data_IF_893983618523
#
_entry.id   IF_893983618523
#
_cell.length_a   1.000
_cell.length_b   1.000
_cell.length_c   1.000
_cell.angle_alpha   90.00
_cell.angle_beta   90.00
_cell.angle_gamma   90.00
#
_symmetry.space_group_name_H-M   'P 1'
#
loop_
_entity.id
_entity.type
_entity.pdbx_description
1 polymer ?
#
# COMPACT_ATOMS: atom_id res chain seq x y z
N UNK A 1 2.23 7.65 -3.76
CA UNK A 1 1.00 6.55 -3.10
C UNK A 1 0.26 5.94 -4.09
N UNK A 2 -0.47 6.72 -5.21
CA UNK A 2 -1.14 6.36 -6.65
C UNK A 2 -0.22 5.10 -7.46
N UNK A 3 0.42 5.16 -7.67
CA UNK A 3 1.52 4.38 -8.33
C UNK A 3 1.62 2.94 -7.91
N UNK A 4 1.97 2.70 -6.66
CA UNK A 4 2.23 1.33 -5.96
C UNK A 4 1.13 1.09 -5.93
N UNK A 5 -0.41 1.94 -5.36
CA UNK A 5 -1.42 1.12 -5.27
C UNK A 5 -2.48 0.62 -6.75
N UNK A 6 -1.78 1.48 -7.94
CA UNK A 6 -1.99 1.09 -9.19
C UNK A 6 -1.44 -0.29 -9.57
N UNK A 7 0.00 -0.87 -9.06
CA UNK A 7 0.84 -1.80 -9.48
C UNK A 7 0.40 -2.97 -8.78
N UNK A 8 -0.42 -2.72 -7.51
CA UNK A 8 -0.65 -3.35 -6.76
C UNK A 8 -1.97 -4.09 -7.58
N UNK A 9 -3.07 -3.47 -7.89
CA UNK A 9 -4.15 -3.50 -7.99
C UNK A 9 -3.79 -4.91 -9.55
N UNK A 10 -3.43 -4.27 -10.56
CA UNK A 10 -2.52 -4.87 -11.54
C UNK A 10 -2.05 -6.34 -11.05
N UNK A 11 -1.34 -6.11 -10.42
CA UNK A 11 -0.30 -7.42 -10.07
C UNK A 11 -1.33 -8.67 -9.70
N UNK A 12 -2.38 -8.12 -8.84
CA UNK A 12 -3.38 -9.25 -8.03
C UNK A 12 -4.74 -9.62 -9.10
N UNK A 13 -4.59 -9.10 -10.12
CA UNK A 13 -5.98 -9.33 -10.91
C UNK A 13 -6.24 -10.70 -11.42
N UNK A 14 -6.82 -11.36 -11.45
CA UNK A 14 -6.42 -12.31 -12.01
C UNK A 14 -5.79 -13.64 -10.99
N UNK A 15 -5.40 -13.22 -10.03
CA UNK A 15 -4.32 -13.85 -9.45
C UNK A 15 -5.19 -15.08 -8.14
N UNK A 16 -4.53 -15.92 -7.44
CA UNK A 16 -5.11 -16.54 -6.47
C UNK A 16 -4.58 -16.53 -5.31
N UNK A 17 -4.50 -16.58 -4.36
CA UNK A 17 -3.72 -16.55 -2.88
C UNK A 17 -3.03 -17.95 -2.95
N UNK A 18 -3.23 -18.89 -4.00
CA UNK A 18 -2.01 -19.78 -4.01
C UNK A 18 -1.14 -19.47 -4.87
N UNK A 19 -1.09 -18.81 -6.01
CA UNK A 19 -0.18 -18.11 -6.73
C UNK A 19 0.68 -17.29 -5.98
N UNK A 20 -0.13 -16.50 -5.23
CA UNK A 20 0.87 -15.58 -3.85
C UNK A 20 1.38 -16.41 -3.45
N UNK A 21 1.36 -17.47 -2.92
CA UNK A 21 2.21 -18.65 -1.95
C UNK A 21 3.12 -18.86 -2.50
N UNK A 22 2.72 -19.78 -3.97
CA UNK A 22 4.08 -20.58 -5.10
C UNK A 22 4.61 -19.93 -5.54
N UNK A 23 4.56 -18.40 -6.42
CA UNK A 23 5.43 -18.00 -7.36
C UNK A 23 6.21 -16.26 -6.56
N UNK A 24 7.32 -16.81 -5.91
CA UNK A 24 8.09 -16.31 -5.10
C UNK A 24 8.01 -14.79 -6.16
N UNK A 25 8.28 -14.86 -7.75
CA UNK A 25 8.42 -13.29 -8.25
C UNK A 25 7.44 -12.66 -7.83
N UNK A 26 5.68 -13.05 -7.96
CA UNK A 26 4.63 -12.37 -7.49
C UNK A 26 4.51 -12.03 -6.51
N UNK A 27 4.62 -12.90 -5.63
CA UNK A 27 4.87 -12.04 -4.13
C UNK A 27 5.65 -11.01 -3.80
N UNK A 28 6.60 -11.31 -4.18
CA UNK A 28 7.90 -10.40 -3.96
C UNK A 28 7.61 -9.01 -4.34
N UNK A 29 7.02 -9.23 -5.67
CA UNK A 29 6.49 -7.92 -6.72
C UNK A 29 5.50 -7.12 -5.90
N UNK A 30 4.05 -7.95 -5.30
CA UNK A 30 3.16 -7.07 -3.93
C UNK A 30 3.90 -6.77 -2.89
N UNK A 31 4.74 -7.34 -1.99
CA UNK A 31 5.52 -7.13 -1.20
C UNK A 31 6.11 -5.98 -0.98
N UNK A 32 6.63 -5.73 -2.03
CA UNK A 32 7.52 -4.17 -2.42
C UNK A 32 6.30 -3.58 -2.43
N UNK A 33 5.64 -2.95 -3.68
CA UNK A 33 4.53 -2.35 -3.79
C UNK A 33 4.48 -1.90 -2.19
N UNK A 34 3.39 -2.64 -1.58
CA UNK A 34 3.45 -2.29 -0.32
C UNK A 34 4.25 -1.52 0.53
N UNK A 35 5.64 -2.01 0.69
CA UNK A 35 6.48 -1.18 1.32
C UNK A 35 6.55 0.19 0.80
N UNK A 36 6.48 0.48 -0.42
CA UNK A 36 6.74 1.69 -1.44
C UNK A 36 5.44 2.49 -0.76
N UNK A 37 4.01 2.16 -0.75
CA UNK A 37 3.21 2.66 -0.65
C UNK A 37 3.16 2.70 1.38
N UNK A 38 3.82 2.34 1.88
CA UNK A 38 4.04 2.50 3.66
C UNK A 38 4.81 4.06 3.84
N UNK A 39 6.12 3.63 2.81
CA UNK A 39 7.11 4.75 3.12
C UNK A 39 6.62 6.22 2.37
N UNK A 40 5.84 5.58 1.22
CA UNK A 40 5.29 7.09 0.56
C UNK A 40 3.82 7.88 1.60
N UNK A 41 3.31 7.18 2.54
CA UNK A 41 2.16 7.82 3.26
C UNK A 41 2.71 8.44 4.54
N UNK A 42 4.30 7.46 4.65
CA UNK A 42 5.29 8.13 6.04
C UNK A 42 5.63 9.44 5.78
N UNK A 43 5.97 10.39 4.38
CA UNK A 43 5.95 10.99 3.88
C UNK A 43 5.30 12.25 4.02
N UNK A 44 4.40 12.10 4.22
CA UNK A 44 3.12 12.49 3.92
C UNK A 44 3.31 14.02 4.82
N UNK A 45 2.83 15.53 4.66
CA UNK A 45 2.76 15.98 6.22
C UNK A 45 2.07 15.85 7.57
N UNK A 46 2.38 15.96 8.26
CA UNK A 46 1.54 15.55 9.66
C UNK A 46 0.14 16.66 9.54
N UNK A 47 0.10 17.76 8.95
CA UNK A 47 -1.39 18.73 8.93
C UNK A 47 -1.93 17.69 7.57
N UNK A 48 -1.85 17.76 6.73
CA UNK A 48 -2.24 16.55 5.57
C UNK A 48 -3.10 15.25 6.12
N UNK A 49 -2.13 14.40 7.09
CA UNK A 49 -2.99 13.43 7.36
C UNK A 49 -3.52 13.69 8.84
N UNK A 50 -3.49 14.40 9.65
CA UNK A 50 -4.66 15.05 10.56
C UNK A 50 -6.73 16.03 9.55
N UNK A 51 -5.56 16.40 8.59
CA UNK A 51 -6.92 16.96 7.90
C UNK A 51 -7.96 15.52 7.01
N UNK A 52 -7.56 14.54 6.91
CA UNK A 52 -7.88 13.30 6.34
C UNK A 52 -7.68 11.94 7.24
N UNK A 53 -8.37 12.34 8.27
CA UNK A 53 -8.65 11.43 9.43
C UNK A 53 -8.87 9.89 8.72
N UNK A 54 -9.88 10.35 8.15
CA UNK A 54 -10.98 9.08 7.42
C UNK A 54 -9.82 7.72 7.03
N UNK A 55 -9.13 8.49 6.57
CA UNK A 55 -7.98 7.44 6.12
C UNK A 55 -6.78 7.21 7.49
N UNK A 56 -6.87 5.86 7.85
CA UNK A 56 -6.27 5.45 8.50
C UNK A 56 -4.95 5.14 8.45
N UNK A 57 -4.06 5.90 8.21
CA UNK A 57 -2.68 6.45 8.20
C UNK A 57 -1.68 5.74 8.96
N UNK A 58 -2.17 5.43 9.95
CA UNK A 58 -1.17 4.31 10.98
C UNK A 58 -1.61 3.11 10.32
N UNK A 59 -1.69 2.69 9.91
CA UNK A 59 -1.94 1.12 9.11
C UNK A 59 -1.33 1.54 8.04
N UNK A 60 -0.97 2.17 7.31
CA UNK A 60 -0.87 2.60 5.97
C UNK A 60 0.87 2.65 6.35
N UNK A 61 1.42 4.02 7.11
CA UNK A 61 2.41 3.79 7.17
C UNK A 61 3.02 2.66 7.88
N UNK A 62 2.13 1.73 8.74
CA UNK A 62 2.84 0.11 9.36
C UNK A 62 2.72 -0.36 7.90
N UNK A 63 2.75 -0.63 6.97
CA UNK A 63 2.39 -1.84 6.15
C UNK A 63 4.35 -2.11 5.72
N UNK A 64 5.21 -1.38 5.66
CA UNK A 64 6.73 -1.91 5.74
C UNK A 64 6.89 -2.68 7.23
N UNK A 65 6.53 -2.05 8.12
CA UNK A 65 6.81 -2.98 9.62
C UNK A 65 6.17 -4.28 8.98
N UNK A 66 5.16 -4.61 8.56
CA UNK A 66 4.35 -5.97 8.45
C UNK A 66 5.39 -6.33 7.50
N UNK A 67 5.39 -6.60 6.31
CA UNK A 67 6.72 -6.88 5.23
C UNK A 67 7.61 -7.48 6.18
N UNK A 68 8.25 -6.69 6.50
CA UNK A 68 9.76 -6.91 6.92
C UNK A 68 9.63 -7.84 8.17
N UNK A 69 8.39 -7.45 9.04
CA UNK A 69 8.89 -8.64 10.23
C UNK A 69 8.02 -10.17 9.91
N UNK A 70 7.17 -10.51 8.09
CA UNK A 70 7.00 -11.70 8.36
C UNK A 70 8.17 -12.44 8.49
N UNK A 71 9.42 -12.29 8.18
CA UNK A 71 10.48 -13.42 7.89
C UNK A 71 10.57 -14.43 9.38
N UNK A 72 9.61 -14.17 10.72
CA UNK A 72 10.06 -14.92 11.54
C UNK A 72 8.75 -15.74 11.52
N UNK A 73 7.49 -14.64 11.53
CA UNK A 73 6.12 -15.25 11.05
C UNK A 73 5.34 -15.11 10.00
N UNK A 74 5.42 -15.75 8.81
CA UNK A 74 5.07 -15.39 7.98
C UNK A 74 3.07 -15.51 7.81
N UNK A 75 2.86 -14.65 7.57
CA UNK A 75 1.14 -14.45 7.82
C UNK A 75 0.94 -13.94 6.15
N UNK A 76 0.76 -15.04 5.25
CA UNK A 76 0.57 -14.41 3.46
C UNK A 76 -1.02 -13.99 3.45
N UNK A 77 -1.62 -15.02 4.37
CA UNK A 77 -2.99 -14.31 4.27
C UNK A 77 -3.31 -12.97 4.39
N UNK A 78 -2.72 -12.61 5.93
CA UNK A 78 -2.87 -10.94 6.04
C UNK A 78 -2.57 -10.41 4.70
N UNK A 79 -1.07 -10.24 4.59
CA UNK A 79 -0.62 -9.47 3.60
C UNK A 79 -1.55 -9.58 1.99
N UNK A 80 -1.83 -11.00 1.67
CA UNK A 80 -2.71 -11.33 0.58
C UNK A 80 -4.42 -10.16 0.64
N UNK A 81 -4.79 -10.13 2.23
CA UNK A 81 -6.32 -10.12 1.73
C UNK A 81 -5.81 -8.30 2.06
N UNK A 82 -4.71 -7.98 2.59
CA UNK A 82 -4.21 -6.24 2.31
C UNK A 82 -4.20 -5.64 1.04
N UNK A 83 -3.23 -6.79 0.22
CA UNK A 83 -3.46 -6.44 -1.11
C UNK A 83 -4.70 -6.80 -2.39
N UNK A 84 -5.52 -7.50 -1.72
CA UNK A 84 -6.49 -7.42 -2.74
C UNK A 84 -7.79 -6.96 -1.93
N UNK A 85 -8.04 -6.56 -0.77
CA UNK A 85 -9.10 -5.97 0.18
C UNK A 85 -8.77 -4.55 0.50
N UNK A 86 -8.03 -4.27 1.29
CA UNK A 86 -7.77 -2.79 1.92
C UNK A 86 -6.90 -2.01 0.86
N UNK A 87 -6.23 -2.54 -0.01
CA UNK A 87 -5.40 -1.32 -1.08
C UNK A 87 -7.05 -0.91 -2.15
N UNK A 88 -7.30 -1.74 -2.37
CA UNK A 88 -8.71 -1.50 -3.58
C UNK A 88 -9.67 0.02 -2.10
N UNK A 89 -9.90 -0.20 -1.19
CA UNK A 89 -10.56 0.24 -0.29
C UNK A 89 -9.70 2.29 -0.18
N UNK A 90 -8.30 1.67 0.35
CA UNK A 90 -7.72 2.86 0.25
C UNK A 90 -7.45 3.18 -1.44
N UNK A 91 -7.56 3.22 -2.06
CA UNK A 91 -7.58 3.85 -3.53
C UNK A 91 -8.46 4.87 -3.87
N UNK A 92 -9.90 4.27 -3.04
CA UNK A 92 -10.75 4.89 -3.38
C UNK A 92 -10.90 5.78 -2.46
N UNK A 93 -10.77 5.86 -1.43
CA UNK A 93 -10.09 7.44 0.05
C UNK A 93 -9.60 8.18 -0.46
N UNK A 94 -8.37 7.47 -1.53
CA UNK A 94 -7.26 8.74 -1.90
C UNK A 94 -7.26 9.19 -2.45
N UNK A 95 -8.09 8.68 -4.16
CA UNK A 95 -8.20 9.41 -5.36
C UNK A 95 -8.68 10.64 -5.54
N UNK A 96 -9.68 11.14 -4.48
CA UNK A 96 -10.21 12.53 -4.37
C UNK A 96 -9.39 13.28 -4.10
N UNK A 97 -8.23 12.97 -3.13
CA UNK A 97 -7.28 13.86 -2.11
C UNK A 97 -5.90 14.19 -3.60
N UNK A 98 -5.86 13.49 -4.70
CA UNK A 98 -4.98 13.48 -5.03
C UNK A 98 -4.09 14.90 -5.89
N UNK A 99 -5.18 15.88 -5.83
CA UNK A 99 -5.01 17.09 -6.40
C UNK A 99 -4.46 17.99 -4.82
N UNK A 100 -4.71 17.89 -3.66
CA UNK A 100 -4.03 18.24 -2.11
C UNK A 100 -2.73 17.45 -2.39
N UNK A 101 -2.39 16.43 -2.74
CA UNK A 101 -1.08 15.35 -2.86
C UNK A 101 -0.20 16.42 -3.81
N UNK A 102 -0.63 16.68 -4.67
CA UNK A 102 0.56 17.35 -5.71
C UNK A 102 0.65 18.71 -5.32
N UNK A 103 -0.31 19.41 -4.40
CA UNK A 103 -0.26 20.97 -4.68
C UNK A 103 0.77 20.95 -2.89
N UNK A 104 0.39 20.55 -2.30
CA UNK A 104 0.93 20.24 -0.74
C UNK A 104 1.55 19.42 -0.12
N UNK A 105 1.57 18.36 -0.48
CA UNK A 105 2.54 17.28 -0.33
C UNK A 105 3.32 17.20 -0.54
N UNK A 106 3.89 17.94 -1.25
CA UNK A 106 5.15 17.67 -2.11
C UNK A 106 5.70 16.23 -2.87
N UNK A 107 4.66 15.11 -2.32
CA UNK A 107 5.00 14.09 -2.92
C UNK A 107 4.52 13.40 -3.87
N UNK A 108 4.59 14.00 -5.22
CA UNK A 108 4.85 12.83 -5.48
C UNK A 108 5.76 11.82 -6.04
N UNK A 109 5.80 10.56 -5.51
CA UNK A 109 6.17 9.81 -5.78
C UNK A 109 6.22 9.24 -6.74
N UNK A 110 7.22 9.53 -7.73
CA UNK A 110 7.61 8.85 -9.25
C UNK A 110 7.11 7.38 -9.35
N UNK A 111 6.84 6.67 -8.73
CA UNK A 111 7.30 4.83 -9.17
C UNK A 111 7.22 4.10 -9.03
#
# INVERSE_FOLDING_TARGET
>A
MMGAMGAIGEFVQDRTYESYQTDLLFRSAVERQLEILGEAANRLKPEFQAAHSEVDWSNVVGLRNVIIHQYDEIDYEEIWAIATERVPLLLEQIQPLMSELTEEGGVVAPI
#
